data_IF_529999523285
#
_entry.id   IF_529999523285
#
_cell.length_a   1.000
_cell.length_b   1.000
_cell.length_c   1.000
_cell.angle_alpha   90.00
_cell.angle_beta   90.00
_cell.angle_gamma   90.00
#
_symmetry.space_group_name_H-M   'P 1'
#
loop_
_entity.id
_entity.type
_entity.pdbx_description
1 polymer ?
#
# COMPACT_ATOMS: atom_id res chain seq x y z
N UNK A 1 -24.31 -11.11 37.56
CA UNK A 1 -23.73 -10.44 36.57
C UNK A 1 -21.94 -10.77 36.89
N UNK A 2 -21.68 -11.60 36.22
CA UNK A 2 -19.98 -12.26 36.14
C UNK A 2 -19.50 -11.53 34.94
N UNK A 3 -17.78 -11.47 35.09
CA UNK A 3 -17.52 -10.30 34.22
C UNK A 3 -17.12 -10.87 32.53
N UNK A 4 -17.75 -12.36 32.49
CA UNK A 4 -18.14 -12.59 31.05
C UNK A 4 -19.64 -12.00 30.50
N UNK A 5 -20.58 -12.30 31.76
CA UNK A 5 -21.92 -11.55 31.71
C UNK A 5 -21.46 -9.85 31.06
N UNK A 6 -20.58 -9.80 31.90
CA UNK A 6 -20.78 -8.13 31.95
C UNK A 6 -20.04 -7.72 30.33
N UNK A 7 -18.94 -7.72 29.84
CA UNK A 7 -18.02 -8.00 28.95
C UNK A 7 -19.44 -8.19 27.80
N UNK A 8 -20.01 -8.99 27.66
CA UNK A 8 -20.87 -9.39 26.54
C UNK A 8 -21.87 -8.55 26.60
N UNK A 9 -22.87 -7.87 27.54
CA UNK A 9 -23.06 -6.88 27.55
C UNK A 9 -22.54 -5.41 26.83
N UNK A 10 -21.28 -4.75 27.33
CA UNK A 10 -20.73 -4.00 26.88
C UNK A 10 -20.43 -4.20 25.21
N UNK A 11 -20.50 -5.39 24.24
CA UNK A 11 -20.65 -5.69 23.35
C UNK A 11 -21.39 -5.44 22.87
N UNK A 12 -22.55 -6.36 23.43
CA UNK A 12 -24.01 -6.26 22.63
C UNK A 12 -24.47 -4.38 22.55
N UNK A 13 -24.52 -3.55 23.89
CA UNK A 13 -24.33 -1.94 23.56
C UNK A 13 -23.60 -1.47 22.67
N UNK A 14 -22.40 -1.86 22.43
CA UNK A 14 -21.80 -1.27 21.30
C UNK A 14 -21.94 -1.45 19.87
N UNK A 15 -22.84 -2.73 19.44
CA UNK A 15 -23.86 -3.03 18.43
C UNK A 15 -24.87 -1.63 18.36
N UNK A 16 -25.68 -1.87 19.71
CA UNK A 16 -26.63 -1.41 19.90
C UNK A 16 -26.53 0.51 19.29
N UNK A 17 -24.88 1.27 19.59
CA UNK A 17 -24.66 2.27 19.38
C UNK A 17 -24.35 2.07 17.62
N UNK A 18 -23.60 1.24 17.72
CA UNK A 18 -23.50 1.59 16.11
C UNK A 18 -25.27 1.58 15.37
N UNK A 19 -25.57 1.15 15.26
CA UNK A 19 -27.31 1.73 15.02
C UNK A 19 -27.60 2.88 15.19
N UNK A 20 -27.30 3.04 15.92
CA UNK A 20 -28.05 4.10 16.59
C UNK A 20 -26.96 5.66 16.06
N UNK A 21 -25.92 5.39 15.78
CA UNK A 21 -24.81 6.42 15.13
C UNK A 21 -24.30 6.83 13.77
N UNK A 22 -23.98 5.11 13.67
CA UNK A 22 -23.18 4.92 12.52
C UNK A 22 -23.66 4.72 11.34
N UNK A 23 -24.67 3.89 11.48
CA UNK A 23 -25.57 2.79 9.92
C UNK A 23 -26.07 4.07 9.45
N UNK A 24 -26.98 4.72 10.34
CA UNK A 24 -27.89 6.29 9.92
C UNK A 24 -27.22 6.96 8.90
N UNK A 25 -25.76 7.76 8.55
CA UNK A 25 -25.00 7.89 7.96
C UNK A 25 -24.48 7.18 6.57
N UNK A 26 -24.05 5.98 7.22
CA UNK A 26 -23.44 5.11 5.73
C UNK A 26 -25.12 4.92 4.98
N UNK A 27 -26.03 4.65 5.32
CA UNK A 27 -27.41 5.01 4.81
C UNK A 27 -28.36 6.61 3.98
N UNK A 28 -27.46 7.39 4.39
CA UNK A 28 -28.10 8.36 4.11
C UNK A 28 -28.46 8.99 2.85
N UNK A 29 -29.50 9.31 2.03
CA UNK A 29 -30.00 9.17 0.62
C UNK A 29 -28.64 10.36 0.06
N UNK A 30 -28.37 10.23 -0.92
CA UNK A 30 -27.53 10.91 -1.58
C UNK A 30 -28.30 12.08 -2.48
N UNK A 31 -27.95 13.43 -1.95
CA UNK A 31 -28.52 14.67 -2.51
C UNK A 31 -27.44 15.43 -3.41
N UNK A 32 -27.66 15.09 -4.76
CA UNK A 32 -27.03 15.89 -5.98
C UNK A 32 -26.47 17.78 -5.30
N UNK A 33 -25.72 18.17 -5.21
CA UNK A 33 -24.85 19.27 -5.25
C UNK A 33 -25.19 19.74 -3.27
N UNK A 34 -25.59 18.93 -2.94
CA UNK A 34 -25.45 18.78 -1.34
C UNK A 34 -24.71 18.15 -0.99
N UNK A 35 -24.91 17.28 -1.11
CA UNK A 35 -23.98 15.49 -0.70
C UNK A 35 -22.14 15.70 -0.98
N UNK A 36 -21.69 15.25 0.07
CA UNK A 36 -20.12 14.95 -0.62
C UNK A 36 -19.89 13.88 -1.13
N UNK A 37 -18.96 13.96 -2.10
CA UNK A 37 -18.81 12.38 -2.98
C UNK A 37 -16.93 12.46 -3.02
N UNK A 38 -16.79 11.86 -1.95
CA UNK A 38 -15.55 11.57 -1.03
C UNK A 38 -14.80 10.59 -2.70
N UNK A 39 -13.30 10.77 -2.70
CA UNK A 39 -12.42 10.20 -3.42
C UNK A 39 -12.40 8.79 -2.58
N UNK A 40 -12.32 8.70 -1.42
CA UNK A 40 -12.44 7.39 -0.48
C UNK A 40 -12.83 7.16 0.35
N UNK A 41 -12.75 6.22 1.47
CA UNK A 41 -13.55 6.43 2.94
C UNK A 41 -13.72 5.05 3.69
N UNK A 42 -13.53 5.07 4.69
CA UNK A 42 -13.93 3.62 5.69
C UNK A 42 -15.27 3.20 5.47
N UNK A 43 -15.26 1.39 5.21
CA UNK A 43 -16.61 1.33 4.92
C UNK A 43 -16.42 -0.03 5.98
N UNK A 44 -17.56 0.52 7.14
CA UNK A 44 -17.49 -1.31 8.16
C UNK A 44 -18.93 -1.02 9.06
N UNK A 45 -19.12 -1.83 9.88
CA UNK A 45 -20.03 -2.25 11.07
C UNK A 45 -20.10 -2.21 11.89
N UNK A 46 -20.94 -2.78 12.60
CA UNK A 46 -20.81 -3.03 14.03
C UNK A 46 -19.41 -4.25 14.72
N UNK A 47 -19.18 -4.71 13.82
CA UNK A 47 -18.09 -5.87 14.12
C UNK A 47 -16.60 -5.48 13.82
N UNK A 48 -16.18 -4.03 13.77
CA UNK A 48 -14.94 -3.49 13.65
C UNK A 48 -15.12 -2.49 15.24
N UNK A 49 -15.99 -2.17 15.69
CA UNK A 49 -16.36 -1.82 16.57
C UNK A 49 -16.25 -2.72 18.07
N UNK A 50 -16.94 -4.03 17.60
CA UNK A 50 -17.04 -5.28 18.46
C UNK A 50 -15.79 -5.38 18.71
N UNK A 51 -15.08 -5.83 17.87
CA UNK A 51 -13.57 -5.88 17.78
C UNK A 51 -12.43 -4.80 18.48
N UNK A 52 -13.12 -4.20 18.24
CA UNK A 52 -11.82 -3.08 18.91
C UNK A 52 -12.31 -2.84 20.66
N UNK A 53 -13.16 -3.22 20.74
CA UNK A 53 -14.34 -3.14 22.27
C UNK A 53 -13.25 -4.06 22.73
N UNK A 54 -13.49 -5.44 22.21
CA UNK A 54 -13.11 -6.92 22.73
C UNK A 54 -11.95 -6.61 23.24
N UNK A 55 -11.10 -6.23 22.13
CA UNK A 55 -9.97 -6.40 22.24
C UNK A 55 -9.14 -4.90 23.43
N UNK A 56 -9.83 -3.77 23.53
CA UNK A 56 -9.88 -2.91 24.50
C UNK A 56 -9.89 -3.45 26.66
N UNK A 57 -11.11 -3.98 26.30
CA UNK A 57 -11.82 -4.98 27.66
C UNK A 57 -10.32 -5.72 27.98
N UNK A 58 -9.87 -6.81 26.97
CA UNK A 58 -9.04 -7.30 27.30
C UNK A 58 -7.62 -6.86 27.78
N UNK A 59 -6.99 -5.82 27.18
CA UNK A 59 -6.16 -4.94 28.00
C UNK A 59 -4.48 -5.24 27.70
N UNK A 60 -4.14 -6.38 26.80
CA UNK A 60 -3.30 -6.96 26.70
C UNK A 60 -2.43 -5.30 25.53
N UNK A 61 -3.25 -4.44 25.24
CA UNK A 61 -2.47 -3.62 24.23
C UNK A 61 -1.26 -4.23 22.85
N UNK A 62 -0.55 -4.69 22.77
CA UNK A 62 0.41 -5.32 22.48
C UNK A 62 0.04 -6.11 21.40
N UNK A 63 1.39 -6.86 20.15
CA UNK A 63 1.17 -7.80 19.73
C UNK A 63 0.36 -8.67 20.17
N UNK A 64 -0.95 -9.92 19.66
CA UNK A 64 -1.62 -10.56 20.77
C UNK A 64 -2.47 -11.38 19.69
N UNK A 65 -3.73 -11.90 20.61
CA UNK A 65 -4.63 -12.61 19.68
C UNK A 65 -5.17 -12.54 18.37
N UNK A 66 -5.61 -10.92 18.07
CA UNK A 66 -5.93 -10.27 16.81
C UNK A 66 -4.61 -10.23 15.81
N UNK A 67 -3.48 -10.12 16.47
CA UNK A 67 -2.71 -9.86 15.58
C UNK A 67 -2.25 -11.20 15.00
N UNK A 68 -2.42 -11.93 15.59
CA UNK A 68 -2.13 -13.53 15.24
C UNK A 68 -2.57 -14.17 14.42
N UNK A 69 -4.19 -13.58 14.61
CA UNK A 69 -5.38 -13.77 13.73
C UNK A 69 -5.53 -13.43 12.48
N UNK A 70 -5.07 -11.81 12.11
CA UNK A 70 -5.40 -11.19 11.13
C UNK A 70 -4.04 -11.64 10.22
N UNK A 71 -2.83 -11.92 10.55
CA UNK A 71 -1.16 -12.32 9.84
C UNK A 71 -1.73 -13.41 9.30
N UNK A 72 -2.50 -15.02 10.20
CA UNK A 72 -2.55 -16.04 9.61
C UNK A 72 -3.57 -15.89 8.62
N UNK A 73 -4.69 -14.92 8.48
CA UNK A 73 -5.81 -15.15 7.84
C UNK A 73 -5.41 -13.74 6.27
N UNK A 74 -4.46 -13.38 6.53
CA UNK A 74 -4.14 -12.16 5.31
C UNK A 74 -3.02 -12.77 4.65
N UNK A 75 -2.39 -13.94 5.66
CA UNK A 75 -1.26 -14.63 4.56
C UNK A 75 -2.06 -15.67 3.72
N UNK A 76 -3.17 -16.17 4.47
CA UNK A 76 -4.02 -17.23 3.84
C UNK A 76 -4.58 -16.71 2.66
N UNK A 77 -5.09 -15.86 2.44
CA UNK A 77 -5.99 -14.82 1.57
C UNK A 77 -5.04 -14.33 0.52
N UNK A 78 -3.58 -14.37 0.80
CA UNK A 78 -2.87 -13.94 -0.60
C UNK A 78 -2.11 -14.84 -0.63
N UNK A 79 -1.79 -15.96 -0.76
CA UNK A 79 -1.59 -17.14 -0.74
C UNK A 79 0.10 -17.33 0.10
N UNK A 80 0.41 -16.39 0.72
CA UNK A 80 1.92 -16.48 1.15
C UNK A 80 2.19 -17.12 2.70
N UNK A 81 3.66 -17.95 2.53
CA UNK A 81 3.68 -18.64 4.39
C UNK A 81 3.58 -17.50 4.90
N UNK A 82 4.01 -16.33 4.81
CA UNK A 82 4.58 -15.17 6.04
C UNK A 82 4.05 -14.03 5.69
N UNK A 83 3.66 -13.52 6.57
CA UNK A 83 2.67 -12.00 6.52
C UNK A 83 3.06 -11.28 8.13
N UNK A 84 3.50 -10.35 8.35
CA UNK A 84 3.66 -9.31 9.52
C UNK A 84 2.98 -8.17 9.81
N UNK A 85 2.36 -7.51 10.59
CA UNK A 85 2.14 -6.59 10.85
C UNK A 85 2.98 -5.58 10.80
N UNK A 86 2.50 -4.58 10.94
CA UNK A 86 3.35 -3.17 10.96
C UNK A 86 2.86 -1.72 10.85
N UNK A 87 2.86 -0.96 11.69
CA UNK A 87 1.99 0.03 11.92
C UNK A 87 1.78 1.05 11.00
N UNK A 88 1.59 0.83 9.86
CA UNK A 88 1.88 1.72 8.19
C UNK A 88 2.57 1.44 6.95
N UNK A 89 1.58 1.18 5.92
CA UNK A 89 1.74 0.82 4.56
C UNK A 89 3.47 1.43 4.62
N UNK A 90 3.81 2.74 4.50
CA UNK A 90 5.12 3.34 4.76
C UNK A 90 6.17 2.79 5.60
N UNK A 91 5.91 2.35 6.83
CA UNK A 91 6.96 1.43 7.43
C UNK A 91 7.30 -0.50 6.77
N UNK A 92 6.27 -0.77 6.32
CA UNK A 92 6.07 -2.06 5.51
C UNK A 92 7.11 -2.13 4.66
N UNK A 93 6.83 -0.82 3.13
CA UNK A 93 8.30 -0.48 2.69
C UNK A 93 9.54 -0.20 3.25
N UNK A 94 9.52 0.44 4.38
CA UNK A 94 10.47 0.77 4.92
C UNK A 94 11.36 -0.47 5.20
N UNK A 95 10.75 -1.56 6.22
CA UNK A 95 10.98 -2.98 6.42
C UNK A 95 11.19 -3.75 5.55
N UNK A 96 10.68 -3.99 4.10
CA UNK A 96 11.21 -4.80 2.88
C UNK A 96 12.10 -4.33 2.24
N UNK A 97 12.12 -2.70 2.20
CA UNK A 97 13.47 -2.18 1.53
C UNK A 97 14.83 -2.86 2.47
N UNK A 98 14.55 -2.40 3.94
CA UNK A 98 15.64 -2.55 4.83
C UNK A 98 16.31 -3.86 4.89
N UNK A 99 15.24 -5.17 5.22
CA UNK A 99 15.49 -6.23 5.34
C UNK A 99 16.47 -6.61 4.14
N UNK A 100 16.26 -6.02 2.88
CA UNK A 100 17.45 -6.31 1.65
C UNK A 100 18.80 -6.01 2.01
N UNK A 101 18.90 -5.48 2.96
CA UNK A 101 20.44 -4.52 3.86
C UNK A 101 21.70 -5.72 4.57
N UNK A 102 20.22 -6.56 4.98
CA UNK A 102 20.83 -7.46 6.06
C UNK A 102 22.51 -8.32 5.57
N UNK A 103 23.49 -8.23 6.90
CA UNK A 103 24.46 -9.02 5.91
C UNK A 103 24.37 -10.47 5.72
N UNK A 104 23.17 -11.26 6.17
CA UNK A 104 23.11 -12.66 6.21
C UNK A 104 22.44 -12.55 4.73
N UNK A 105 22.29 -11.57 3.95
CA UNK A 105 21.65 -11.94 2.60
C UNK A 105 23.70 -11.97 1.65
N UNK A 106 24.56 -11.86 2.46
CA UNK A 106 26.07 -11.70 1.66
C UNK A 106 26.36 -10.91 0.62
N UNK A 107 26.63 -11.41 -0.48
CA UNK A 107 26.88 -10.45 -1.87
C UNK A 107 25.32 -9.84 -2.68
N UNK A 108 24.77 -10.65 -2.60
CA UNK A 108 22.96 -10.33 -2.79
C UNK A 108 22.63 -9.09 -1.99
N UNK A 109 23.09 -8.31 -0.77
CA UNK A 109 22.77 -7.31 -0.16
C UNK A 109 22.28 -5.90 -0.63
N UNK A 110 21.44 -5.58 -0.12
CA UNK A 110 22.26 -3.93 -0.91
C UNK A 110 23.04 -3.29 0.10
N UNK A 111 23.77 -2.63 -0.58
CA UNK A 111 24.77 -1.95 -0.04
C UNK A 111 24.25 -0.18 -0.03
N UNK A 112 25.24 0.99 1.17
CA UNK A 112 24.86 2.14 0.88
C UNK A 112 25.97 2.42 -0.99
N UNK A 113 25.04 3.43 -1.51
CA UNK A 113 25.38 3.80 -2.67
C UNK A 113 25.03 3.08 -4.21
N UNK A 114 24.64 1.18 -3.78
CA UNK A 114 23.86 0.63 -4.66
C UNK A 114 22.53 1.30 -5.80
N UNK A 115 22.18 0.84 -6.72
CA UNK A 115 20.95 1.06 -7.19
C UNK A 115 19.72 0.51 -7.01
N UNK A 116 18.23 1.20 -7.18
CA UNK A 116 17.57 0.76 -6.70
C UNK A 116 16.56 1.49 -7.89
N UNK A 117 15.79 0.63 -9.27
CA UNK A 117 15.12 0.63 -10.23
C UNK A 117 13.86 0.88 -9.79
N UNK A 118 13.07 2.28 -9.79
CA UNK A 118 12.18 2.60 -9.52
C UNK A 118 11.26 3.55 -10.33
N UNK A 119 10.26 4.29 -9.98
CA UNK A 119 9.49 5.83 -10.73
C UNK A 119 9.43 6.75 -10.16
N UNK A 120 9.49 8.00 -10.91
CA UNK A 120 9.20 9.09 -10.04
C UNK A 120 7.77 9.41 -9.81
N UNK A 121 6.42 9.07 -10.64
CA UNK A 121 5.45 9.26 -10.31
C UNK A 121 4.53 8.03 -9.20
N UNK A 122 4.85 8.54 -7.79
CA UNK A 122 4.52 7.44 -6.88
C UNK A 122 4.19 8.16 -5.81
N UNK A 123 3.70 7.35 -4.76
CA UNK A 123 3.97 8.04 -3.14
C UNK A 123 5.42 7.67 -2.87
N UNK A 124 5.67 9.32 -1.87
CA UNK A 124 6.72 9.34 -1.26
C UNK A 124 8.05 8.29 -0.44
N UNK A 125 7.00 7.69 0.26
CA UNK A 125 7.45 6.16 0.94
C UNK A 125 7.46 4.97 0.54
N UNK A 126 7.16 4.70 -0.56
CA UNK A 126 8.04 3.48 -1.52
C UNK A 126 9.38 3.65 -2.09
N UNK A 127 9.80 5.25 -2.40
CA UNK A 127 11.15 5.79 -2.29
C UNK A 127 12.06 5.99 -1.16
N UNK A 128 11.63 6.72 0.01
CA UNK A 128 11.73 7.14 0.65
C UNK A 128 12.97 6.49 1.68
N UNK A 129 12.68 4.78 1.53
CA UNK A 129 13.31 3.68 2.48
C UNK A 129 14.88 3.86 1.54
N UNK A 130 14.66 3.88 0.20
CA UNK A 130 15.87 3.85 -0.54
C UNK A 130 17.10 4.66 -0.41
N UNK A 131 16.64 6.16 -0.30
CA UNK A 131 17.54 7.55 0.15
C UNK A 131 17.74 7.29 1.91
N UNK A 132 17.10 6.88 2.23
CA UNK A 132 17.49 7.24 3.80
C UNK A 132 18.42 5.84 4.12
N UNK A 133 18.55 4.75 3.68
CA UNK A 133 19.36 4.03 3.62
C UNK A 133 21.05 4.35 3.08
N UNK A 134 21.32 5.30 2.23
CA UNK A 134 21.82 6.02 1.44
C UNK A 134 21.72 4.95 0.09
N UNK A 135 20.96 4.52 -0.35
CA UNK A 135 21.52 3.91 -2.00
C UNK A 135 20.55 4.59 -2.91
N UNK A 136 20.77 4.47 -4.30
CA UNK A 136 20.34 5.39 -4.98
C UNK A 136 19.07 5.37 -5.58
N UNK A 137 18.28 5.73 -5.69
CA UNK A 137 16.58 4.96 -7.01
C UNK A 137 17.05 6.20 -8.30
N UNK A 138 16.90 5.08 -9.12
CA UNK A 138 16.69 5.35 -10.47
C UNK A 138 15.80 5.40 -11.26
N UNK A 139 15.35 6.62 -11.40
CA UNK A 139 13.73 6.81 -12.31
C UNK A 139 14.44 6.59 -13.72
N UNK A 140 13.25 5.59 -13.96
CA UNK A 140 12.61 5.69 -15.22
C UNK A 140 11.36 6.00 -15.35
N UNK A 141 10.45 6.36 -16.79
CA UNK A 141 9.59 6.90 -16.90
C UNK A 141 8.57 5.83 -16.49
N UNK A 142 6.65 6.55 -16.82
CA UNK A 142 6.16 6.03 -16.98
C UNK A 142 5.11 5.26 -18.17
N UNK A 143 4.36 4.83 -18.00
CA UNK A 143 2.95 4.40 -19.03
C UNK A 143 1.82 5.30 -18.97
N UNK A 144 1.40 5.62 -19.88
CA UNK A 144 0.12 6.78 -19.77
C UNK A 144 -1.15 5.61 -19.81
N UNK A 145 -1.08 4.83 -20.57
CA UNK A 145 -2.40 4.17 -20.80
C UNK A 145 -2.52 3.10 -19.40
N UNK A 146 -1.57 2.37 -18.76
CA UNK A 146 -1.77 1.60 -17.05
C UNK A 146 -1.09 2.66 -16.36
N UNK A 147 -0.65 3.57 -16.47
CA UNK A 147 -0.03 4.66 -15.29
C UNK A 147 0.75 3.74 -14.47
N UNK A 148 1.58 2.71 -14.88
CA UNK A 148 2.50 2.37 -14.43
C UNK A 148 4.28 2.33 -14.82
N UNK A 149 5.18 1.74 -14.30
CA UNK A 149 6.41 1.65 -14.91
C UNK A 149 6.56 1.43 -16.69
N UNK A 150 7.50 2.12 -17.45
CA UNK A 150 7.35 1.57 -18.16
C UNK A 150 8.98 0.78 -18.39
N UNK A 151 8.03 -0.14 -18.45
CA UNK A 151 9.14 -1.86 -18.38
C UNK A 151 9.96 -1.89 -19.20
N UNK A 152 10.10 -0.95 -20.53
CA UNK A 152 10.94 -1.37 -21.65
C UNK A 152 12.01 -0.12 -21.64
N UNK A 153 12.25 0.35 -20.59
CA UNK A 153 13.18 1.37 -20.02
C UNK A 153 14.09 0.59 -18.60
N UNK A 154 14.01 -0.67 -18.36
CA UNK A 154 14.53 -1.17 -17.44
C UNK A 154 16.34 -1.72 -17.96
N UNK A 155 16.27 -2.30 -19.20
CA UNK A 155 17.90 -2.35 -19.46
C UNK A 155 18.21 -1.65 -19.55
N UNK A 156 17.78 -0.23 -19.92
CA UNK A 156 18.51 0.90 -19.94
C UNK A 156 18.89 1.32 -18.33
N UNK A 157 17.79 0.91 -17.65
CA UNK A 157 18.47 1.77 -16.08
C UNK A 157 19.05 1.00 -15.66
N UNK A 158 19.89 -0.27 -15.69
CA UNK A 158 20.68 -1.48 -15.54
C UNK A 158 21.55 -0.80 -15.37
N UNK A 159 23.29 -1.09 -14.31
CA UNK A 159 23.87 -1.07 -13.74
C UNK A 159 25.15 -2.07 -13.08
N UNK A 160 26.52 -2.12 -13.33
CA UNK A 160 26.59 -3.13 -11.71
C UNK A 160 26.54 -2.59 -10.69
N UNK A 161 26.12 -1.56 -10.39
CA UNK A 161 25.52 -1.16 -8.94
C UNK A 161 23.78 -1.44 -8.90
N UNK A 162 23.34 -1.84 -10.08
CA UNK A 162 21.86 -2.06 -9.56
C UNK A 162 21.55 -3.75 -8.95
N UNK A 163 21.22 -3.54 -7.89
CA UNK A 163 20.55 -4.41 -6.86
C UNK A 163 19.18 -4.78 -6.64
N UNK A 164 18.20 -3.94 -6.93
CA UNK A 164 16.70 -4.03 -6.94
C UNK A 164 15.98 -3.55 -7.60
N UNK A 165 14.41 -3.80 -8.08
CA UNK A 165 13.72 -2.81 -8.42
C UNK A 165 12.30 -2.91 -7.29
N UNK A 166 12.22 -1.57 -6.80
CA UNK A 166 11.11 -1.06 -6.08
C UNK A 166 10.11 -0.28 -6.71
N UNK A 167 8.74 -1.02 -6.81
CA UNK A 167 7.78 -0.17 -7.37
C UNK A 167 5.92 -0.66 -7.07
N UNK A 168 5.46 0.33 -7.50
CA UNK A 168 4.28 -0.20 -6.68
C UNK A 168 3.78 -0.11 -8.02
N UNK A 169 2.56 -1.19 -7.49
CA UNK A 169 1.06 -1.04 -8.07
C UNK A 169 0.05 0.11 -8.25
N UNK A 170 0.25 0.77 -9.29
CA UNK A 170 -0.49 2.35 -9.02
C UNK A 170 -1.65 2.75 -9.31
N UNK A 171 -2.38 2.63 -7.63
CA UNK A 171 -4.03 2.95 -7.80
C UNK A 171 -4.82 2.08 -8.09
N UNK A 172 -4.26 0.86 -7.99
CA UNK A 172 -4.46 -0.72 -7.67
C UNK A 172 -4.42 -1.74 -9.48
N UNK A 173 -3.90 -0.95 -9.96
CA UNK A 173 -3.37 -1.66 -12.01
C UNK A 173 -2.13 -1.83 -10.84
N UNK A 174 -1.96 -3.75 -11.83
CA UNK A 174 -0.82 -4.00 -11.57
C UNK A 174 -0.15 -3.61 -12.65
N UNK A 175 1.18 -3.13 -12.69
CA UNK A 175 2.56 -3.16 -13.34
C UNK A 175 2.53 -4.47 -14.34
N UNK A 176 2.99 -4.40 -15.53
CA UNK A 176 3.69 -5.56 -15.93
C UNK A 176 4.55 -6.73 -15.44
N UNK A 177 4.03 -7.42 -14.45
CA UNK A 177 4.71 -7.78 -13.28
C UNK A 177 5.35 -9.13 -14.02
N UNK A 178 5.14 -9.98 -14.86
CA UNK A 178 6.08 -11.12 -15.71
C UNK A 178 6.68 -10.46 -16.67
N UNK A 179 7.18 -9.22 -17.31
CA UNK A 179 8.38 -8.40 -17.81
C UNK A 179 9.65 -7.79 -16.67
N UNK A 180 8.91 -7.38 -15.34
CA UNK A 180 9.74 -6.66 -14.60
C UNK A 180 9.94 -7.88 -14.06
N UNK A 181 9.30 -9.12 -13.50
CA UNK A 181 10.04 -10.26 -13.10
C UNK A 181 10.54 -10.92 -13.56
N UNK A 182 10.83 -10.92 -14.82
CA UNK A 182 11.60 -11.87 -15.75
C UNK A 182 13.46 -11.02 -15.86
N UNK A 183 13.20 -9.68 -16.30
CA UNK A 183 14.34 -8.78 -15.77
C UNK A 183 14.53 -9.00 -14.34
N UNK A 184 14.33 -8.50 -13.07
CA UNK A 184 14.65 -9.29 -12.24
C UNK A 184 15.36 -10.97 -11.83
N UNK A 185 14.97 -11.53 -12.45
CA UNK A 185 15.38 -12.83 -12.63
C UNK A 185 16.89 -13.08 -13.32
N UNK A 186 16.55 -12.28 -14.62
CA UNK A 186 17.89 -12.79 -15.99
C UNK A 186 18.94 -11.52 -14.80
N UNK A 187 18.76 -10.87 -14.33
CA UNK A 187 19.95 -10.23 -13.49
C UNK A 187 20.36 -10.21 -12.28
N UNK A 188 19.57 -11.16 -11.43
CA UNK A 188 19.68 -11.74 -9.78
C UNK A 188 19.61 -10.44 -8.99
N UNK A 189 18.52 -9.46 -9.02
CA UNK A 189 18.01 -8.34 -8.57
C UNK A 189 16.96 -8.51 -7.89
N UNK A 190 17.04 -7.62 -6.44
CA UNK A 190 15.60 -8.18 -5.37
C UNK A 190 14.07 -7.69 -6.36
N UNK A 191 13.03 -8.27 -6.06
CA UNK A 191 11.82 -7.55 -6.34
C UNK A 191 11.26 -7.32 -5.25
N UNK A 192 10.77 -5.84 -5.25
CA UNK A 192 9.88 -5.91 -4.03
C UNK A 192 8.46 -5.12 -4.44
N UNK A 193 7.17 -5.52 -4.32
CA UNK A 193 6.21 -4.83 -5.16
C UNK A 193 5.46 -4.07 -3.88
N UNK A 194 5.36 -3.08 -4.04
CA UNK A 194 4.70 -2.42 -3.15
C UNK A 194 3.12 -2.06 -3.60
N UNK A 195 2.60 -3.45 -2.92
CA UNK A 195 0.95 -3.47 -2.92
C UNK A 195 0.31 -2.51 -1.59
N UNK A 196 0.33 -1.31 -1.46
CA UNK A 196 -0.31 -0.52 -0.67
C UNK A 196 -1.44 -0.51 -1.14
N UNK A 197 -1.75 0.07 -2.83
CA UNK A 197 -2.75 0.48 -3.44
C UNK A 197 -3.48 -0.30 -4.31
N UNK A 198 -2.99 -2.09 -4.71
CA UNK A 198 -3.52 -2.77 -4.72
C UNK A 198 -4.17 -4.15 -4.47
N UNK A 199 -4.21 -4.06 -2.80
CA UNK A 199 -5.22 -5.29 -2.15
C UNK A 199 -5.96 -5.66 -3.20
N UNK A 200 -5.78 -7.22 -3.32
CA UNK A 200 -6.95 -7.62 -3.81
C UNK A 200 -6.86 -7.75 -5.54
N UNK A 201 -5.96 -7.19 -6.56
CA UNK A 201 -5.52 -7.06 -7.93
C UNK A 201 -5.28 -8.63 -8.25
N UNK A 202 -5.12 -9.14 -9.14
CA UNK A 202 -5.10 -10.46 -9.88
C UNK A 202 -4.14 -10.02 -11.35
N UNK A 203 -2.57 -10.48 -11.46
CA UNK A 203 -1.97 -10.82 -12.62
C UNK A 203 -1.82 -12.27 -12.78
N UNK A 204 -2.14 -12.65 -14.01
CA UNK A 204 -2.30 -13.78 -14.62
C UNK A 204 -2.94 -15.10 -13.44
N UNK A 205 -3.77 -14.63 -13.07
CA UNK A 205 -5.15 -15.34 -11.71
C UNK A 205 -4.17 -15.43 -10.32
N UNK A 206 -2.96 -15.13 -10.36
CA UNK A 206 -1.99 -14.62 -8.64
C UNK A 206 -1.95 -13.12 -8.42
N UNK A 207 -2.55 -12.92 -7.20
CA UNK A 207 -2.46 -12.10 -6.40
C UNK A 207 -0.94 -11.22 -7.00
N UNK A 208 -1.15 -9.62 -6.07
CA UNK A 208 -0.36 -8.94 -6.58
C UNK A 208 0.38 -8.77 -5.43
N UNK A 209 2.28 -8.27 -4.89
CA UNK A 209 2.53 -8.49 -3.86
C UNK A 209 3.35 -9.82 -3.47
N UNK A 210 2.70 -10.64 -4.25
CA UNK A 210 3.34 -12.47 -4.34
C UNK A 210 3.93 -12.72 -5.48
N UNK A 211 4.36 -11.76 -6.30
CA UNK A 211 5.32 -12.54 -7.61
C UNK A 211 6.95 -11.87 -6.99
N UNK A 212 7.48 -11.46 -6.81
CA UNK A 212 8.30 -10.67 -5.77
C UNK A 212 8.88 -11.17 -4.94
N UNK A 213 10.32 -10.97 -4.12
CA UNK A 213 10.71 -11.10 -2.83
C UNK A 213 9.91 -10.62 -1.41
N UNK A 214 9.32 -9.54 -1.66
CA UNK A 214 8.65 -9.25 -0.79
C UNK A 214 7.51 -7.81 -1.22
N UNK A 215 5.98 -8.37 -0.60
CA UNK A 215 5.22 -7.24 -1.03
C UNK A 215 4.95 -6.52 0.56
N UNK A 216 4.35 -5.52 0.36
CA UNK A 216 3.85 -4.17 1.27
C UNK A 216 2.41 -4.49 0.92
N UNK A 217 1.85 -4.02 1.99
CA UNK A 217 0.02 -3.34 2.25
C UNK A 217 0.41 -2.19 3.11
N UNK A 218 -1.06 -1.55 2.77
CA UNK A 218 -1.21 -0.20 3.65
C UNK A 218 -3.09 -0.54 3.83
N UNK A 219 -2.76 0.03 5.37
CA UNK A 219 -4.72 -0.60 6.04
C UNK A 219 -4.60 1.20 6.64
N UNK A 220 -4.46 2.36 5.68
CA UNK A 220 -4.56 3.83 6.40
C UNK A 220 -6.11 3.88 5.50
N UNK A 221 -7.01 4.73 6.22
CA UNK A 221 -8.60 4.49 5.90
C UNK A 221 -9.03 4.80 4.46
N UNK A 222 -8.38 5.68 3.23
CA UNK A 222 -8.74 5.40 1.75
C UNK A 222 -8.33 4.26 1.25
N UNK A 223 -7.40 3.05 1.92
CA UNK A 223 -7.25 1.90 0.96
C UNK A 223 -8.24 0.79 1.16
N UNK A 224 -8.27 -0.66 0.52
CA UNK A 224 -9.21 -1.61 0.35
C UNK A 224 -9.45 -1.68 1.82
N UNK A 225 -9.22 -2.04 2.71
CA UNK A 225 -9.40 -2.32 4.37
C UNK A 225 -9.00 -1.04 5.47
N UNK A 226 -9.14 -1.17 5.71
CA UNK A 226 -8.55 -0.16 7.63
C UNK A 226 -8.18 -0.72 8.41
N UNK A 227 -7.25 -0.47 9.44
CA UNK A 227 -6.99 -0.54 11.20
C UNK A 227 -6.84 1.09 11.92
N UNK A 228 -7.50 1.59 10.92
CA UNK A 228 -7.34 3.33 11.32
C UNK A 228 -6.02 3.80 10.78
N UNK A 229 -4.42 3.43 11.46
CA UNK A 229 -3.59 3.07 11.00
C UNK A 229 -2.42 1.92 11.19
N UNK A 230 -2.01 1.38 9.97
CA UNK A 230 -1.62 -0.17 9.87
C UNK A 230 -0.92 -0.19 8.58
N UNK A 231 -0.39 -1.84 8.33
CA UNK A 231 0.05 -2.21 7.19
C UNK A 231 1.33 -3.68 7.32
N UNK A 232 1.11 -4.08 6.11
CA UNK A 232 1.83 -5.35 6.32
C UNK A 232 3.21 -5.75 5.62
N UNK A 233 3.80 -6.45 6.01
CA UNK A 233 4.87 -6.63 4.97
C UNK A 233 4.97 -8.18 4.59
N UNK A 234 4.80 -8.90 3.47
CA UNK A 234 4.78 -10.90 3.05
C UNK A 234 6.08 -11.23 2.17
N UNK A 235 6.15 -12.13 3.13
CA UNK A 235 7.25 -13.19 1.68
C UNK A 235 7.03 -14.75 2.00
N UNK A 236 7.46 -15.60 0.81
CA UNK A 236 7.80 -16.65 0.77
C UNK A 236 9.45 -16.94 1.17
N UNK A 237 10.10 -16.29 1.27
CA UNK A 237 11.30 -16.99 2.00
C UNK A 237 11.71 -16.78 3.50
N UNK A 238 12.69 -17.66 3.72
CA UNK A 238 12.73 -18.52 5.34
C UNK A 238 13.96 -17.13 5.90
N UNK A 239 14.21 -16.83 5.32
CA UNK A 239 15.79 -15.86 5.28
C UNK A 239 14.74 -14.98 4.98
N UNK A 240 14.52 -13.67 4.47
CA UNK A 240 13.58 -12.57 4.72
C UNK A 240 12.77 -12.54 5.56
N UNK A 241 12.16 -13.89 5.87
CA UNK A 241 11.10 -13.81 7.55
C UNK A 241 11.61 -13.07 8.67
N UNK A 242 13.26 -14.22 8.64
CA UNK A 242 14.26 -14.21 9.86
C UNK A 242 14.90 -12.73 10.66
N UNK A 243 14.75 -12.05 8.84
CA UNK A 243 15.37 -10.39 8.98
C UNK A 243 14.49 -9.49 9.39
N UNK A 244 13.28 -9.76 8.27
CA UNK A 244 12.17 -8.71 8.66
C UNK A 244 11.76 -9.03 10.11
N UNK A 245 11.31 -10.19 10.91
CA UNK A 245 11.08 -10.21 12.13
C UNK A 245 12.39 -9.62 13.16
N UNK A 246 13.47 -9.83 12.62
CA UNK A 246 14.52 -9.21 13.77
C UNK A 246 14.58 -7.42 13.61
N UNK A 247 14.43 -7.15 12.57
CA UNK A 247 14.28 -5.38 11.89
C UNK A 247 13.24 -5.09 12.70
N UNK A 248 11.96 -5.74 12.33
CA UNK A 248 10.81 -5.26 12.92
C UNK A 248 10.84 -4.90 14.55
N UNK A 249 11.69 -6.07 15.21
CA UNK A 249 11.56 -6.05 16.55
C UNK A 249 13.06 -5.85 17.19
N UNK A 250 13.44 -4.60 17.45
CA UNK A 250 14.02 -3.57 17.75
C UNK A 250 15.28 -3.88 16.91
N UNK A 251 15.56 -5.26 16.39
CA UNK A 251 16.72 -5.64 15.63
C UNK A 251 17.18 -6.77 16.89
N UNK A 252 16.19 -7.46 17.19
CA UNK A 252 16.84 -8.49 17.81
C UNK A 252 17.39 -9.83 17.41
N UNK A 253 17.90 -10.58 17.83
CA UNK A 253 18.31 -12.21 16.85
C UNK A 253 17.36 -13.12 17.77
N UNK A 254 16.95 -12.76 18.82
CA UNK A 254 15.68 -13.97 19.19
C UNK A 254 14.39 -13.67 17.89
N UNK A 255 13.84 -14.41 17.93
CA UNK A 255 13.17 -14.74 17.44
C UNK A 255 11.49 -15.36 18.52
N UNK A 256 11.98 -15.44 19.60
CA UNK A 256 10.70 -15.86 20.13
C UNK A 256 9.15 -15.13 19.88
N UNK A 257 7.92 -15.48 20.30
CA UNK A 257 6.99 -14.83 19.89
C UNK A 257 7.21 -13.87 21.21
N UNK A 258 6.25 -12.83 20.96
CA UNK A 258 5.98 -11.61 22.15
C UNK A 258 5.13 -12.39 23.41
N UNK A 259 6.15 -12.22 24.74
CA UNK A 259 5.49 -12.71 25.73
C UNK A 259 5.97 -14.15 25.85
N UNK A 260 6.27 -14.88 25.21
CA UNK A 260 7.43 -16.02 24.96
C UNK A 260 8.82 -15.95 25.14
N UNK A 261 9.37 -17.09 26.28
CA UNK A 261 10.84 -17.01 26.55
C UNK A 261 11.72 -18.25 25.66
N UNK A 262 12.62 -18.16 25.52
CA UNK A 262 13.44 -19.08 25.16
C UNK A 262 12.75 -20.20 24.87
N UNK A 263 12.25 -20.06 23.20
CA UNK A 263 11.97 -20.79 22.49
C UNK A 263 12.67 -21.71 21.63
N UNK A 264 13.54 -20.66 21.30
CA UNK A 264 15.27 -21.20 20.90
C UNK A 264 15.55 -21.89 21.68
N UNK A 265 15.47 -22.41 23.27
CA UNK A 265 16.16 -23.19 24.01
C UNK A 265 18.04 -22.81 24.19
N UNK A 266 17.82 -21.40 23.85
CA UNK A 266 19.72 -21.04 23.53
C UNK A 266 19.88 -19.76 24.84
N UNK A 267 18.72 -19.36 25.17
CA UNK A 267 18.91 -17.74 25.89
C UNK A 267 20.02 -17.52 27.26
N UNK A 268 20.38 -18.54 27.51
CA UNK A 268 21.89 -18.36 28.40
C UNK A 268 22.72 -19.44 28.18
N UNK A 269 23.02 -20.04 27.10
CA UNK A 269 23.93 -21.00 26.17
C UNK A 269 24.54 -20.66 25.82
N UNK A 270 24.57 -19.48 25.19
CA UNK A 270 25.45 -19.08 24.04
C UNK A 270 26.22 -17.56 24.01
N UNK A 271 27.35 -17.80 23.15
CA UNK A 271 28.65 -16.34 23.23
C UNK A 271 28.06 -15.75 21.71
N UNK A 272 27.58 -14.08 21.78
CA UNK A 272 27.21 -13.63 20.49
C UNK A 272 28.26 -12.59 20.45
N UNK A 273 29.02 -12.40 19.76
CA UNK A 273 30.25 -11.76 19.35
C UNK A 273 31.05 -11.37 20.33
N UNK A 274 31.33 -10.22 21.10
CA UNK A 274 32.11 -10.18 22.38
C UNK A 274 31.46 -10.05 23.59
N UNK A 275 29.81 -10.00 23.51
CA UNK A 275 29.12 -10.45 24.78
C UNK A 275 29.80 -11.52 25.43
N UNK A 276 29.33 -11.48 27.03
CA UNK A 276 29.72 -12.19 27.88
C UNK A 276 28.98 -13.67 27.53
N UNK A 277 29.55 -14.92 27.71
CA UNK A 277 28.78 -16.03 27.30
C UNK A 277 27.59 -16.46 28.40
N UNK A 278 26.78 -16.66 28.17
CA UNK A 278 24.96 -17.08 28.50
C UNK A 278 24.42 -15.49 28.52
N UNK A 279 24.74 -14.33 28.19
CA UNK A 279 24.22 -13.22 28.12
C UNK A 279 22.81 -13.18 27.30
N UNK A 280 21.73 -12.64 27.60
CA UNK A 280 20.31 -13.13 27.45
C UNK A 280 20.10 -12.65 26.07
N UNK A 281 19.83 -14.15 25.30
CA UNK A 281 19.88 -14.11 23.70
C UNK A 281 18.29 -13.03 23.23
N UNK A 282 17.25 -12.62 24.89
CA UNK A 282 16.59 -11.38 23.96
C UNK A 282 17.11 -9.95 23.59
N UNK A 283 17.83 -9.82 24.44
CA UNK A 283 18.67 -8.69 24.40
C UNK A 283 20.26 -8.41 23.56
N UNK A 284 20.65 -9.82 22.49
CA UNK A 284 20.98 -9.78 21.63
C UNK A 284 20.30 -8.96 20.44
N UNK A 285 20.98 -8.30 19.70
CA UNK A 285 20.53 -7.72 18.46
C UNK A 285 21.45 -7.45 17.39
N UNK A 286 21.21 -8.38 16.48
CA UNK A 286 21.67 -9.15 14.97
C UNK A 286 21.65 -7.85 13.88
N UNK A 287 20.81 -6.93 14.01
CA UNK A 287 20.20 -5.94 13.23
C UNK A 287 19.90 -4.68 13.59
N UNK A 288 20.39 -3.79 13.05
CA UNK A 288 20.11 -2.02 13.11
C UNK A 288 18.14 -2.30 12.88
N UNK A 289 17.81 -2.54 14.10
CA UNK A 289 16.14 -2.80 13.60
C UNK A 289 15.39 -0.99 14.06
N UNK A 290 13.76 -1.49 14.31
CA UNK A 290 12.92 -0.83 14.57
C UNK A 290 11.97 -1.22 15.77
N UNK A 291 10.83 -0.16 16.07
CA UNK A 291 9.94 -1.18 16.58
C UNK A 291 8.52 -0.69 15.62
N UNK A 292 8.47 -1.28 14.91
CA UNK A 292 7.07 -0.99 13.79
C UNK A 292 5.78 -2.18 14.41
N UNK A 293 6.11 -2.78 15.47
CA UNK A 293 4.92 -3.21 15.35
C UNK A 293 3.57 -2.68 15.80
N UNK A 294 2.08 -3.00 15.14
CA UNK A 294 0.90 -2.39 16.27
C UNK A 294 0.08 -2.66 16.99
N UNK A 295 -0.41 -2.51 17.69
CA UNK A 295 -1.59 -2.52 18.98
C UNK A 295 -2.17 -4.09 18.65
N UNK A 296 -2.47 -4.74 19.46
CA UNK A 296 -3.67 -5.33 19.16
C UNK A 296 -5.14 -4.79 18.85
N UNK A 297 -5.30 -3.78 19.27
CA UNK A 297 -6.32 -2.99 18.82
C UNK A 297 -6.39 -2.80 17.36
N UNK A 298 -5.90 -2.24 16.66
CA UNK A 298 -5.50 -1.99 15.66
C UNK A 298 -5.97 -3.70 14.61
N UNK A 299 -5.41 -4.55 15.01
CA UNK A 299 -5.32 -5.74 14.28
C UNK A 299 -6.58 -6.16 14.51
N UNK A 300 -7.66 -5.85 15.56
CA UNK A 300 -8.81 -6.41 16.14
C UNK A 300 -9.90 -5.54 14.47
N UNK A 301 -9.90 -4.46 14.40
CA UNK A 301 -10.57 -3.73 13.37
C UNK A 301 -10.61 -4.80 11.85
N UNK A 302 -8.90 -4.85 11.92
CA UNK A 302 -8.79 -5.42 10.53
C UNK A 302 -9.42 -6.45 10.16
N UNK A 303 -9.09 -7.60 11.59
CA UNK A 303 -10.03 -8.50 11.36
C UNK A 303 -11.39 -8.56 11.38
N UNK A 304 -11.97 -7.59 11.68
CA UNK A 304 -13.24 -7.62 10.44
C UNK A 304 -13.79 -7.06 10.05
N UNK A 305 -12.70 -6.42 8.75
CA UNK A 305 -12.39 -5.62 8.03
C UNK A 305 -11.81 -6.59 6.86
N UNK A 306 -11.38 -8.26 7.09
CA UNK A 306 -10.74 -8.92 5.78
C UNK A 306 -11.76 -9.60 5.86
N UNK A 307 -12.91 -9.93 6.43
CA UNK A 307 -13.97 -10.94 6.38
C UNK A 307 -14.93 -10.38 5.10
N UNK A 308 -14.58 -8.88 5.18
CA UNK A 308 -15.45 -8.14 4.26
C UNK A 308 -15.00 -8.08 2.97
N UNK A 309 -13.48 -8.38 2.71
CA UNK A 309 -12.84 -7.76 1.66
C UNK A 309 -13.42 -8.35 0.27
N UNK A 310 -13.50 -9.47 -0.01
CA UNK A 310 -13.86 -9.80 -1.58
C UNK A 310 -15.68 -8.83 -2.05
N UNK A 311 -16.28 -8.53 -0.98
CA UNK A 311 -17.25 -7.49 -1.44
C UNK A 311 -16.65 -6.12 -1.61
N UNK A 312 -15.70 -5.41 -0.90
CA UNK A 312 -15.16 -4.76 -1.25
C UNK A 312 -14.45 -4.40 -2.47
N UNK A 313 -14.01 -5.36 -3.09
CA UNK A 313 -12.90 -6.05 -4.34
C UNK A 313 -13.95 -5.45 -5.74
N UNK A 314 -15.31 -6.46 -5.18
CA UNK A 314 -16.32 -6.43 -6.23
C UNK A 314 -16.64 -5.25 -6.06
N UNK A 315 -17.12 -4.16 -5.43
CA UNK A 315 -18.09 -2.82 -5.81
C UNK A 315 -16.89 -2.03 -6.23
N UNK A 316 -15.59 -2.33 -5.70
CA UNK A 316 -14.25 -1.35 -6.84
C UNK A 316 -14.60 -1.38 -7.98
N UNK A 317 -14.67 -2.83 -8.41
CA UNK A 317 -14.35 -3.02 -9.80
C UNK A 317 -15.82 -2.33 -10.76
N UNK A 318 -16.84 -2.52 -9.88
CA UNK A 318 -18.51 -2.38 -10.43
C UNK A 318 -18.43 -0.62 -10.53
N UNK A 319 -17.83 -0.25 -9.14
CA UNK A 319 -17.84 1.31 -9.12
C UNK A 319 -17.14 1.59 -10.64
N UNK A 320 -15.66 1.29 -10.62
CA UNK A 320 -14.91 1.64 -11.98
C UNK A 320 -14.80 1.51 -13.16
N UNK A 321 -15.95 0.30 -13.90
CA UNK A 321 -16.84 -0.14 -14.90
C UNK A 321 -17.88 1.35 -15.37
N UNK A 322 -18.92 1.40 -14.42
CA UNK A 322 -19.78 2.54 -14.54
C UNK A 322 -19.03 3.65 -14.82
N UNK A 323 -18.02 4.13 -13.82
CA UNK A 323 -17.12 5.47 -14.63
C UNK A 323 -16.44 5.28 -15.92
N UNK A 324 -15.76 4.10 -16.31
CA UNK A 324 -15.21 3.86 -17.77
C UNK A 324 -16.33 4.23 -18.70
N UNK A 325 -17.55 3.07 -18.34
CA UNK A 325 -18.40 2.86 -19.84
C UNK A 325 -19.05 4.32 -19.52
N UNK A 326 -19.35 5.34 -18.93
CA UNK A 326 -19.88 6.78 -18.66
C UNK A 326 -18.93 7.59 -19.48
N UNK A 327 -17.65 7.33 -19.45
CA UNK A 327 -16.30 8.42 -19.82
C UNK A 327 -15.82 8.35 -20.99
N UNK A 328 -15.63 7.16 -21.52
CA UNK A 328 -14.86 6.70 -22.33
C UNK A 328 -14.81 7.12 -23.67
N UNK A 329 -15.97 7.71 -24.07
CA UNK A 329 -16.32 8.78 -25.49
C UNK A 329 -16.14 9.76 -25.32
N UNK A 330 -15.13 10.61 -24.16
CA UNK A 330 -15.32 11.96 -24.11
C UNK A 330 -13.38 11.60 -24.54
N UNK A 331 -13.38 12.32 -25.84
CA UNK A 331 -11.76 12.72 -26.54
C UNK A 331 -11.14 13.21 -25.62
N UNK A 332 -11.28 14.28 -25.04
CA UNK A 332 -10.21 15.14 -24.32
C UNK A 332 -9.62 14.84 -22.74
N UNK A 333 -10.61 13.46 -22.39
CA UNK A 333 -9.53 12.77 -21.57
C UNK A 333 -9.70 11.12 -22.26
N UNK A 334 -8.04 10.79 -21.51
CA UNK A 334 -7.47 9.84 -21.90
C UNK A 334 -8.07 8.85 -20.34
N UNK A 335 -8.31 7.56 -20.72
CA UNK A 335 -8.88 7.41 -19.47
C UNK A 335 -7.74 5.81 -18.81
N UNK A 336 -7.74 5.56 -17.58
CA UNK A 336 -6.63 4.64 -17.55
C UNK A 336 -7.63 2.92 -17.81
N UNK A 337 -6.87 2.10 -18.34
CA UNK A 337 -7.15 0.81 -18.85
C UNK A 337 -6.22 0.02 -18.01
N UNK A 338 -7.02 -1.37 -17.56
CA UNK A 338 -6.26 -2.38 -16.72
C UNK A 338 -5.24 -2.95 -17.82
N UNK A 339 -4.11 -3.19 -17.04
CA UNK A 339 -2.99 -3.59 -17.99
C UNK A 339 -3.08 -5.11 -18.52
N UNK A 340 -2.63 -5.50 -19.52
CA UNK A 340 -3.04 -6.86 -19.89
C UNK A 340 -3.02 -8.08 -19.21
N UNK A 341 -3.54 -8.61 -19.26
CA UNK A 341 -3.78 -10.21 -18.21
C UNK A 341 -3.70 -9.85 -16.84
N UNK A 342 -4.52 -8.24 -16.17
CA UNK A 342 -4.68 -8.20 -14.93
C UNK A 342 -6.16 -8.22 -14.84
N UNK A 343 -6.42 -8.57 -13.39
CA UNK A 343 -7.89 -7.96 -12.70
C UNK A 343 -7.67 -7.04 -11.55
N UNK A 344 -7.39 -5.86 -12.07
CA UNK A 344 -7.29 -4.79 -11.43
C UNK A 344 -8.65 -4.27 -10.15
N UNK A 345 -7.69 -4.47 -8.67
CA UNK A 345 -8.76 -4.34 -7.32
C UNK A 345 -8.41 -2.33 -7.19
N UNK A 346 -9.29 -1.89 -8.29
CA UNK A 346 -9.08 -0.22 -8.34
C UNK A 346 -9.11 0.24 -6.78
N UNK A 347 -7.89 1.44 -6.36
CA UNK A 347 -8.03 2.07 -5.52
C UNK A 347 -8.54 3.65 -5.75
N UNK A 348 -8.48 3.96 -7.32
CA UNK A 348 -8.68 5.16 -7.90
C UNK A 348 -9.31 5.22 -9.08
N UNK A 349 -10.19 5.89 -9.74
CA UNK A 349 -9.87 6.15 -11.16
C UNK A 349 -9.13 7.25 -11.97
N UNK A 350 -8.40 6.73 -12.39
CA UNK A 350 -7.19 7.93 -13.00
C UNK A 350 -7.56 8.13 -14.52
N UNK A 351 -7.88 9.89 -14.70
CA UNK A 351 -8.28 10.62 -16.03
C UNK A 351 -6.86 11.37 -16.06
N UNK A 352 -6.41 11.71 -17.41
CA UNK A 352 -5.59 12.55 -17.89
C UNK A 352 -6.17 13.72 -18.92
N UNK A 353 -5.98 14.93 -18.64
CA UNK A 353 -6.32 15.95 -20.07
C UNK A 353 -5.71 15.35 -21.06
N UNK A 354 -6.60 15.48 -22.59
CA UNK A 354 -5.57 15.22 -23.59
C UNK A 354 -5.46 16.52 -24.21
N UNK A 355 -4.28 16.25 -24.96
CA UNK A 355 -3.22 17.61 -25.78
C UNK A 355 -4.23 17.82 -26.65
N UNK A 356 -4.62 19.55 -26.18
CA UNK A 356 -5.37 19.82 -27.14
C UNK A 356 -6.81 20.30 -26.74
N UNK A 357 -6.96 19.85 -25.63
CA UNK A 357 -8.03 20.00 -24.88
C UNK A 357 -7.78 21.63 -24.13
N UNK A 358 -9.27 22.13 -24.69
CA UNK A 358 -9.58 23.40 -24.31
C UNK A 358 -9.56 23.73 -23.01
N UNK A 359 -9.15 23.29 -22.03
CA UNK A 359 -9.14 23.46 -20.38
C UNK A 359 -8.23 22.55 -20.17
N UNK A 360 -7.80 23.04 -18.77
CA UNK A 360 -6.47 22.45 -18.16
C UNK A 360 -7.25 20.98 -17.27
N UNK A 361 -6.57 20.41 -16.82
CA UNK A 361 -6.75 19.65 -14.96
C UNK A 361 -7.29 20.71 -14.10
N UNK A 362 -6.21 21.73 -13.85
CA UNK A 362 -7.17 22.14 -12.36
C UNK A 362 -8.75 22.63 -13.03
N UNK A 363 -8.70 22.94 -14.04
CA UNK A 363 -10.12 24.09 -14.49
C UNK A 363 -11.43 22.98 -14.10
N UNK A 364 -10.95 21.37 -14.86
CA UNK A 364 -11.82 20.32 -14.19
C UNK A 364 -12.06 20.12 -12.84
N UNK A 365 -10.98 19.84 -12.62
CA UNK A 365 -10.61 19.59 -10.83
C UNK A 365 -11.23 20.47 -10.00
N UNK A 366 -11.02 22.07 -10.16
CA UNK A 366 -12.18 22.80 -9.38
C UNK A 366 -13.48 22.79 -9.77
N UNK A 367 -13.82 22.84 -10.91
CA UNK A 367 -15.28 22.53 -11.07
C UNK A 367 -15.74 21.25 -10.62
N UNK A 368 -15.27 20.07 -10.45
CA UNK A 368 -15.65 19.03 -9.68
C UNK A 368 -15.54 19.18 -8.44
N UNK A 369 -14.53 20.19 -7.38
CA UNK A 369 -14.11 19.93 -5.88
C UNK A 369 -15.54 20.96 -5.72
N UNK A 370 -16.46 22.21 -6.53
CA UNK A 370 -17.59 23.21 -6.29
C UNK A 370 -18.29 22.31 -6.24
N UNK A 371 -18.68 21.48 -7.07
CA UNK A 371 -19.46 20.46 -7.43
C UNK A 371 -19.93 19.44 -6.11
N UNK A 372 -18.48 19.43 -5.54
CA UNK A 372 -18.60 18.52 -3.88
C UNK A 372 -18.02 17.41 -4.61
N UNK A 373 -17.41 16.94 -5.58
CA UNK A 373 -16.80 15.89 -6.40
C UNK A 373 -15.28 15.98 -5.90
N UNK A 374 -14.92 15.12 -5.07
CA UNK A 374 -13.23 15.67 -4.55
C UNK A 374 -12.29 14.57 -5.53
N UNK A 375 -11.71 15.40 -5.70
CA UNK A 375 -10.13 15.03 -6.75
C UNK A 375 -8.98 15.15 -6.25
N UNK A 376 -8.09 14.00 -6.68
CA UNK A 376 -6.58 14.16 -6.03
C UNK A 376 -5.67 14.02 -7.17
N UNK A 377 -4.68 14.78 -7.30
CA UNK A 377 -3.31 14.38 -7.99
C UNK A 377 -3.07 12.90 -7.67
N UNK A 378 -2.50 12.31 -8.83
CA UNK A 378 -1.42 11.15 -8.60
C UNK A 378 -0.17 11.41 -7.61
N UNK A 379 -0.91 11.51 -6.52
CA UNK A 379 0.34 11.40 -5.30
C UNK A 379 1.43 12.63 -5.28
N UNK A 380 2.68 12.33 -5.73
CA UNK A 380 3.81 13.15 -6.10
C UNK A 380 3.52 13.63 -7.50
N UNK A 381 3.57 13.40 -7.90
CA UNK A 381 3.12 13.70 -9.84
C UNK A 381 4.60 13.59 -9.92
N UNK A 382 5.44 14.14 -10.20
CA UNK A 382 7.17 13.89 -10.49
C UNK A 382 7.44 13.98 -8.70
N UNK A 383 7.83 13.24 -7.87
CA UNK A 383 8.65 13.40 -7.12
C UNK A 383 9.84 13.71 -7.18
N UNK A 384 10.79 14.08 -8.10
CA UNK A 384 11.94 14.83 -8.69
C UNK A 384 11.93 16.26 -8.85
N UNK A 385 10.70 16.97 -9.03
CA UNK A 385 9.99 18.00 -8.86
C UNK A 385 9.96 18.93 -7.54
N UNK A 386 9.79 18.51 -6.55
CA UNK A 386 9.33 18.47 -5.00
C UNK A 386 10.70 18.83 -4.08
N UNK A 387 10.34 20.06 -3.39
CA UNK A 387 11.35 20.45 -2.77
C UNK A 387 12.24 19.37 -1.92
N UNK A 388 11.85 18.21 -1.28
CA UNK A 388 12.70 17.37 -1.02
C UNK A 388 14.18 16.84 -1.63
N UNK A 389 13.58 17.27 -3.51
CA UNK A 389 15.12 16.57 -4.05
C UNK A 389 15.48 17.98 -4.56
N UNK A 390 15.51 19.20 -3.85
CA UNK A 390 16.04 20.33 -4.13
C UNK A 390 17.41 20.48 -3.80
N UNK A 391 17.76 19.24 -3.00
CA UNK A 391 19.30 19.55 -2.28
C UNK A 391 20.08 18.24 -2.67
N UNK A 392 18.97 17.47 -3.27
CA UNK A 392 19.49 16.26 -4.35
C UNK A 392 20.32 16.30 -5.64
N UNK A 393 21.16 15.70 -5.72
CA UNK A 393 22.17 15.77 -7.07
C UNK A 393 21.64 14.62 -8.13
N UNK A 394 21.41 14.92 -9.11
CA UNK A 394 21.44 13.70 -9.68
C UNK A 394 23.06 13.11 -10.72
N UNK A 395 22.88 12.09 -10.45
CA UNK A 395 23.97 11.02 -10.84
C UNK A 395 25.10 10.62 -9.76
N UNK A 396 24.57 11.16 -8.47
CA UNK A 396 25.10 11.49 -7.02
C UNK A 396 23.99 10.69 -6.30
N UNK A 397 23.04 11.26 -5.86
CA UNK A 397 21.73 10.68 -4.90
C UNK A 397 20.98 10.47 -5.74
N UNK A 398 20.49 10.33 -6.79
CA UNK A 398 19.56 9.78 -7.73
C UNK A 398 19.96 9.73 -8.68
N UNK A 399 19.45 8.74 -9.59
CA UNK A 399 19.84 9.08 -11.46
C UNK A 399 18.19 8.72 -12.09
N UNK A 400 18.39 9.43 -12.83
CA UNK A 400 17.20 9.82 -14.18
C UNK A 400 17.69 8.71 -15.28
N UNK A 401 16.92 8.03 -15.87
CA UNK A 401 17.08 7.34 -17.17
C UNK A 401 16.27 8.02 -18.69
N UNK A 402 17.14 8.88 -19.24
CA UNK A 402 16.33 9.13 -20.38
C UNK A 402 15.69 10.25 -20.01
N UNK A 403 14.30 10.45 -20.35
CA UNK A 403 13.85 11.75 -19.82
C UNK A 403 12.11 10.81 -19.26
N UNK A 404 11.84 12.21 -18.07
CA UNK A 404 10.41 11.79 -17.26
C UNK A 404 9.27 12.33 -18.13
N UNK A 405 9.13 12.54 -19.15
CA UNK A 405 8.04 12.90 -19.92
C UNK A 405 6.30 12.91 -19.90
N UNK A 406 6.27 11.49 -19.49
CA UNK A 406 5.23 10.91 -18.97
C UNK A 406 4.61 11.26 -17.81
N UNK A 407 5.51 11.03 -16.64
CA UNK A 407 5.68 11.30 -15.53
C UNK A 407 5.41 13.14 -15.72
N UNK A 408 6.21 14.26 -15.92
CA UNK A 408 5.69 15.36 -15.97
C UNK A 408 4.16 15.69 -16.44
N UNK A 409 3.82 14.56 -17.61
CA UNK A 409 2.45 14.47 -18.12
C UNK A 409 1.61 14.32 -17.16
N UNK A 410 1.64 13.53 -15.78
CA UNK A 410 0.81 12.92 -15.14
C UNK A 410 0.72 13.81 -13.79
N UNK A 411 2.23 14.59 -13.48
CA UNK A 411 1.94 15.89 -12.55
C UNK A 411 0.71 16.66 -13.18
N UNK A 412 1.42 17.19 -14.52
CA UNK A 412 0.47 18.56 -15.14
C UNK A 412 -0.72 18.57 -15.41
N UNK A 413 -1.60 17.10 -15.95
CA UNK A 413 -2.30 16.90 -16.59
C UNK A 413 -3.86 15.43 -16.20
N UNK A 414 -3.18 15.06 -15.05
CA UNK A 414 -3.82 13.97 -14.33
C UNK A 414 -4.32 14.20 -12.89
N UNK A 415 -5.17 13.36 -12.67
CA UNK A 415 -5.73 13.28 -11.59
C UNK A 415 -7.02 12.33 -11.30
N UNK A 416 -7.56 11.71 -10.18
CA UNK A 416 -7.88 10.51 -9.64
C UNK A 416 -8.83 10.86 -8.95
N UNK A 417 -10.13 10.21 -9.47
CA UNK A 417 -11.77 10.20 -8.40
C UNK A 417 -11.81 9.00 -7.70
N UNK A 418 -12.56 9.10 -7.07
CA UNK A 418 -12.85 7.73 -5.93
C UNK A 418 -13.70 6.30 -7.06
N UNK A 419 -13.66 5.45 -6.44
CA UNK A 419 -14.21 4.32 -6.75
C UNK A 419 -14.40 2.99 -5.60
N UNK A 420 -14.68 3.75 -4.29
CA UNK A 420 -13.99 2.98 -3.12
C UNK A 420 -16.11 2.81 -3.00
N UNK A 421 -15.86 1.03 -1.96
CA UNK A 421 -17.60 0.83 -1.84
C UNK A 421 -18.32 1.41 -1.23
N UNK A 422 -18.13 2.70 -0.67
CA UNK A 422 -19.13 3.85 -0.25
C UNK A 422 -19.60 4.79 -1.40
N UNK A 423 -19.41 4.81 -2.52
CA UNK A 423 -20.15 4.94 -3.68
C UNK A 423 -21.65 4.32 -4.38
N UNK A 424 -22.34 5.09 -4.14
CA UNK A 424 -23.66 4.28 -5.21
C UNK A 424 -23.72 4.88 -6.34
N UNK A 425 -24.50 3.96 -6.96
CA UNK A 425 -24.75 4.25 -8.59
C UNK A 425 -25.21 5.65 -8.68
N UNK A 426 -25.80 6.20 -7.57
CA UNK A 426 -26.11 7.60 -8.15
C UNK A 426 -25.12 8.68 -7.88
N UNK A 427 -24.27 8.19 -6.90
CA UNK A 427 -23.00 9.23 -6.96
C UNK A 427 -22.47 9.05 -7.80
N UNK A 428 -21.94 7.90 -8.64
CA UNK A 428 -20.78 7.91 -9.95
C UNK A 428 -21.64 8.51 -11.12
N UNK A 429 -23.01 7.93 -11.32
CA UNK A 429 -24.02 9.02 -12.39
C UNK A 429 -24.00 10.29 -12.09
N UNK A 430 -23.73 10.68 -10.91
CA UNK A 430 -23.62 12.15 -10.73
C UNK A 430 -22.41 12.82 -11.33
N UNK A 431 -20.82 12.35 -11.00
CA UNK A 431 -20.08 12.39 -11.31
C UNK A 431 -19.99 12.35 -13.04
N UNK A 432 -20.35 11.52 -13.86
CA UNK A 432 -20.33 11.48 -15.27
C UNK A 432 -21.22 12.33 -15.71
N UNK A 433 -22.62 12.78 -15.10
CA UNK A 433 -23.17 14.27 -15.76
C UNK A 433 -22.39 15.41 -15.37
N UNK A 434 -21.78 15.57 -14.25
CA UNK A 434 -21.11 16.90 -13.94
C UNK A 434 -19.82 16.98 -14.65
N UNK A 435 -19.13 15.96 -15.20
CA UNK A 435 -18.07 15.67 -16.22
C UNK A 435 -17.78 16.09 -17.66
N UNK A 436 -19.23 15.17 -17.95
CA UNK A 436 -20.18 15.52 -19.30
C UNK A 436 -20.43 16.59 -19.63
N UNK A 437 -20.93 17.26 -18.80
CA UNK A 437 -21.65 18.81 -18.64
C UNK A 437 -20.49 19.95 -18.43
N UNK A 438 -19.71 19.68 -17.70
CA UNK A 438 -18.07 20.72 -17.78
C UNK A 438 -17.35 20.65 -19.58
N UNK A 439 -17.06 18.86 -19.80
CA UNK A 439 -17.06 18.84 -21.36
C UNK A 439 -17.25 19.81 -22.17
N UNK A 440 -19.15 19.84 -22.20
CA UNK A 440 -19.85 20.19 -23.37
C UNK A 440 -19.74 21.77 -23.29
N UNK A 441 -19.44 22.42 -21.85
CA UNK A 441 -19.49 23.96 -22.26
C UNK A 441 -17.72 24.53 -22.76
N UNK A 442 -17.67 23.64 -23.50
CA UNK A 442 -15.91 24.05 -23.40
C UNK A 442 -15.49 24.17 -24.96
#
# INVERSE_FOLDING_TARGET
MTPQELKQEILEKTKEYYRLVHEPAQHAKFEPGKSRVNYAGRVFDEHEMVNLVDSSLDFWLTYGAYSKKFEKEFAKMLGVKWAFLVNSGSSANLLAFFALTSPLLKERRIKRGDEVITVAAGFPTTVAPIVQYGAVPVFVDMELEYFNIDHTKLELALSPKTKAVMVAHTLGNPFNIKAVKEFCDKHDLWLIEDNCDALGSLYDGKPTGTWGDIGTSSFYPPHHMTMGEGGATYTNNPLLKKIMLSMRDWGRDCWCESGVDNTCKKRFSQKFGELPIGYDHKYVYSHFGFNLKVSDMQAAVGCAQIEKFPTFIARRKENFKRLYDGLKDIKELILVTPQPNSDPSWFGFMMTVADGAKFSRNDLSEYLEKAGIQTRNLFAGNMTRHPLFADLQVGKDYRVVGELKNTDKIMNDSFWIGVYPGMSAEKIKYIIDVIVRFVASK
#
